data_IF_071936717450
#
_entry.id   IF_071936717450
#
_cell.length_a   1.000
_cell.length_b   1.000
_cell.length_c   1.000
_cell.angle_alpha   90.00
_cell.angle_beta   90.00
_cell.angle_gamma   90.00
#
_symmetry.space_group_name_H-M   'P 1'
#
loop_
_entity.id
_entity.type
_entity.pdbx_description
1 polymer ?
#
# COMPACT_ATOMS: atom_id res chain seq x y z
N UNK A 1 -16.79 88.76 -31.98
CA UNK A 1 -17.95 88.41 -31.35
C UNK A 1 -18.40 86.95 -31.80
N UNK A 2 -18.98 85.63 -31.35
CA UNK A 2 -19.44 85.37 -29.93
C UNK A 2 -18.48 83.87 -29.51
N UNK A 3 -18.01 83.71 -28.62
CA UNK A 3 -17.34 82.76 -27.96
C UNK A 3 -18.70 82.16 -28.15
N UNK A 4 -18.82 80.34 -28.55
CA UNK A 4 -19.13 79.63 -28.55
C UNK A 4 -18.91 78.41 -27.90
N UNK A 5 -18.19 78.47 -26.12
CA UNK A 5 -18.04 77.59 -25.79
C UNK A 5 -19.41 76.63 -25.00
N UNK A 6 -19.36 75.96 -25.68
CA UNK A 6 -20.97 74.91 -25.71
C UNK A 6 -20.28 74.25 -23.96
N UNK A 7 -21.18 74.74 -22.94
CA UNK A 7 -20.89 74.29 -21.82
C UNK A 7 -21.09 73.01 -21.61
N UNK A 8 -22.18 72.44 -22.49
CA UNK A 8 -22.36 70.44 -22.73
C UNK A 8 -21.06 69.68 -23.19
N UNK A 9 -20.50 70.30 -24.21
CA UNK A 9 -19.28 69.38 -24.32
C UNK A 9 -17.67 69.65 -23.86
N UNK A 10 -17.95 70.41 -23.13
CA UNK A 10 -16.80 70.82 -21.74
C UNK A 10 -17.19 69.67 -20.70
N UNK A 11 -18.82 69.61 -20.42
CA UNK A 11 -18.92 68.67 -19.21
C UNK A 11 -18.77 67.14 -19.77
N UNK A 12 -19.04 66.72 -20.86
CA UNK A 12 -18.94 65.69 -21.81
C UNK A 12 -17.63 64.99 -22.07
N UNK A 13 -16.37 65.90 -21.95
CA UNK A 13 -15.45 65.71 -21.73
C UNK A 13 -14.43 64.82 -20.14
N UNK A 14 -15.08 66.09 -19.11
CA UNK A 14 -15.13 65.79 -18.09
C UNK A 14 -15.55 64.38 -17.69
N UNK A 15 -16.61 64.12 -18.24
CA UNK A 15 -17.05 62.86 -17.96
C UNK A 15 -16.18 61.62 -18.04
N UNK A 16 -16.03 61.60 -19.35
CA UNK A 16 -15.00 60.73 -20.33
C UNK A 16 -13.70 60.40 -19.56
N UNK A 17 -12.99 61.79 -19.44
CA UNK A 17 -11.87 61.76 -17.94
C UNK A 17 -12.11 61.18 -16.83
N UNK A 18 -13.05 61.44 -16.10
CA UNK A 18 -13.59 60.72 -15.11
C UNK A 18 -13.76 58.62 -15.17
N UNK A 19 -14.26 58.49 -16.44
CA UNK A 19 -14.21 57.39 -16.51
C UNK A 19 -13.37 56.60 -16.96
N UNK A 20 -12.83 57.60 -17.83
CA UNK A 20 -11.09 57.04 -17.79
C UNK A 20 -10.25 56.27 -16.88
N UNK A 21 -10.22 57.54 -15.57
CA UNK A 21 -9.59 57.39 -14.68
C UNK A 21 -10.38 56.42 -13.90
N UNK A 22 -11.22 55.92 -13.79
CA UNK A 22 -11.91 54.63 -12.96
C UNK A 22 -11.33 53.73 -13.39
N UNK A 23 -11.27 53.88 -14.75
CA UNK A 23 -10.80 52.16 -15.90
C UNK A 23 -9.85 51.83 -15.03
N UNK A 24 -8.58 52.70 -15.45
CA UNK A 24 -7.01 53.18 -15.18
C UNK A 24 -6.59 52.48 -13.49
N UNK A 25 -7.77 53.01 -13.22
CA UNK A 25 -7.96 52.50 -11.29
C UNK A 25 -8.32 50.67 -11.11
N UNK A 26 -9.72 50.76 -12.13
CA UNK A 26 -9.57 49.20 -11.74
C UNK A 26 -8.66 48.70 -12.61
N UNK A 27 -8.41 48.50 -13.59
CA UNK A 27 -7.15 48.24 -14.51
C UNK A 27 -5.84 47.67 -13.34
N UNK A 28 -5.15 48.85 -12.68
CA UNK A 28 -4.12 49.23 -11.85
C UNK A 28 -4.39 48.29 -10.31
N UNK A 29 -6.02 48.15 -10.03
CA UNK A 29 -6.39 47.05 -9.18
C UNK A 29 -5.75 45.56 -9.94
N UNK A 30 -6.68 45.48 -10.55
CA UNK A 30 -6.32 44.24 -11.36
C UNK A 30 -4.96 43.38 -11.38
N UNK A 31 -4.00 44.63 -12.02
CA UNK A 31 -2.83 44.00 -12.10
C UNK A 31 -2.60 44.18 -10.74
N UNK A 32 -2.33 44.50 -9.88
CA UNK A 32 -1.58 44.29 -8.08
C UNK A 32 -2.04 43.04 -7.90
N UNK A 33 -3.39 42.47 -8.13
CA UNK A 33 -4.48 41.13 -7.46
C UNK A 33 -3.50 39.97 -8.35
N UNK A 34 -3.26 40.21 -9.49
CA UNK A 34 -2.53 39.41 -10.65
C UNK A 34 -1.30 39.29 -10.35
N UNK A 35 -0.33 40.46 -9.84
CA UNK A 35 1.08 40.28 -9.17
C UNK A 35 0.99 39.21 -8.33
N UNK A 36 -0.29 39.60 -7.09
CA UNK A 36 0.09 39.47 -5.48
C UNK A 36 -0.13 37.63 -6.21
N UNK A 37 -1.27 37.30 -6.71
CA UNK A 37 -1.54 36.01 -7.13
C UNK A 37 -0.20 35.04 -7.68
N UNK A 38 0.18 35.73 -8.60
CA UNK A 38 1.87 34.83 -9.17
C UNK A 38 2.77 34.56 -8.25
N UNK A 39 3.19 35.96 -7.20
CA UNK A 39 3.85 35.85 -6.29
C UNK A 39 3.51 34.40 -5.09
N UNK A 40 2.25 34.28 -4.66
CA UNK A 40 1.37 33.40 -4.11
C UNK A 40 1.74 32.23 -4.47
N UNK A 41 1.42 32.12 -5.75
CA UNK A 41 1.59 30.74 -6.87
C UNK A 41 3.18 30.16 -6.70
N UNK A 42 3.61 31.38 -7.07
CA UNK A 42 5.21 31.05 -7.20
C UNK A 42 6.19 30.30 -5.82
N UNK A 43 5.63 30.66 -4.58
CA UNK A 43 5.55 30.85 -3.41
C UNK A 43 5.58 29.29 -3.25
N UNK A 44 4.35 28.90 -3.28
CA UNK A 44 3.51 27.68 -3.10
C UNK A 44 4.16 26.35 -4.23
N UNK A 45 4.11 26.85 -5.11
CA UNK A 45 5.25 25.79 -6.34
C UNK A 45 6.94 25.63 -5.45
N UNK A 46 7.54 27.02 -4.97
CA UNK A 46 9.00 26.22 -4.84
C UNK A 46 8.88 25.49 -3.01
N UNK A 47 8.15 25.84 -2.47
CA UNK A 47 8.03 25.13 -1.58
C UNK A 47 7.40 23.45 -2.00
N UNK A 48 6.91 23.49 -2.58
CA UNK A 48 6.26 21.85 -3.10
C UNK A 48 7.45 21.19 -4.25
N UNK A 49 8.34 22.15 -4.49
CA UNK A 49 9.63 21.28 -5.34
C UNK A 49 10.31 20.74 -4.01
N UNK A 50 10.66 21.69 -3.46
CA UNK A 50 11.51 21.37 -1.97
C UNK A 50 10.96 20.47 -1.11
N UNK A 51 9.68 20.34 -0.92
CA UNK A 51 8.97 19.19 -0.15
C UNK A 51 9.61 18.29 -1.05
N UNK A 52 9.00 17.73 -2.28
CA UNK A 52 9.30 16.76 -3.34
C UNK A 52 10.54 16.50 -3.39
N UNK A 53 11.89 17.71 -3.24
CA UNK A 53 12.99 17.04 -3.23
C UNK A 53 13.83 16.42 -1.79
N UNK A 54 12.96 17.15 -1.19
CA UNK A 54 13.29 16.34 0.34
C UNK A 54 12.70 14.70 0.50
N UNK A 55 11.74 14.31 -0.28
CA UNK A 55 11.20 13.34 -0.15
C UNK A 55 12.23 12.18 -1.07
N UNK A 56 12.75 12.84 -2.40
CA UNK A 56 13.40 12.16 -3.14
C UNK A 56 14.95 11.71 -2.43
N UNK A 57 15.60 12.65 -1.62
CA UNK A 57 16.77 12.56 -0.97
C UNK A 57 16.19 11.11 0.13
N UNK A 58 14.62 11.34 1.25
CA UNK A 58 14.52 9.96 1.79
C UNK A 58 14.39 8.82 1.27
N UNK A 59 13.63 8.80 -0.09
CA UNK A 59 13.83 7.69 -0.84
C UNK A 59 15.01 6.99 -1.38
N UNK A 60 16.40 7.66 -1.44
CA UNK A 60 17.49 7.28 -2.07
C UNK A 60 18.25 6.77 -1.08
N UNK A 61 18.35 7.25 0.01
CA UNK A 61 18.94 6.91 1.49
C UNK A 61 18.31 5.58 1.51
N UNK A 62 16.66 5.25 1.16
CA UNK A 62 16.19 4.33 2.07
C UNK A 62 16.56 3.00 0.84
N UNK A 63 16.71 3.56 -0.53
CA UNK A 63 17.14 2.82 -1.47
C UNK A 63 18.81 2.03 -1.19
N UNK A 64 19.91 2.85 -0.63
CA UNK A 64 21.12 2.28 -0.15
C UNK A 64 20.87 1.38 0.85
N UNK A 65 20.20 1.66 2.02
CA UNK A 65 19.92 0.88 3.27
C UNK A 65 19.45 -0.77 2.51
N UNK A 66 18.23 -0.92 1.88
CA UNK A 66 17.72 -1.54 1.11
C UNK A 66 18.83 -2.76 -0.10
N UNK A 67 19.62 -1.41 -0.54
CA UNK A 67 20.70 -2.53 -1.06
C UNK A 67 22.29 -3.04 0.01
N UNK A 68 21.98 -2.06 0.95
CA UNK A 68 22.66 -3.08 2.12
C UNK A 68 22.53 -3.77 2.92
N UNK A 69 21.05 -4.28 3.13
CA UNK A 69 20.14 -6.03 3.10
C UNK A 69 20.69 -6.94 2.16
N UNK A 70 20.98 -7.37 0.91
CA UNK A 70 21.79 -7.75 -0.26
C UNK A 70 22.35 -9.11 0.57
N UNK A 71 23.67 -8.44 1.45
CA UNK A 71 25.16 -9.00 1.69
C UNK A 71 24.32 -9.44 2.73
N UNK A 72 23.90 -9.05 3.62
CA UNK A 72 23.16 -9.64 5.09
C UNK A 72 22.31 -10.91 4.85
N UNK A 73 21.27 -10.69 3.54
CA UNK A 73 20.54 -11.79 3.57
C UNK A 73 21.48 -12.95 2.73
N UNK A 74 22.15 -12.63 2.34
CA UNK A 74 23.38 -13.75 1.62
C UNK A 74 24.08 -14.51 3.07
N UNK A 75 24.44 -13.93 3.97
CA UNK A 75 24.85 -14.33 4.94
C UNK A 75 24.11 -15.48 5.66
N UNK A 76 23.01 -14.94 5.86
CA UNK A 76 21.48 -15.64 6.40
C UNK A 76 21.60 -17.24 5.46
N UNK A 77 21.51 -16.84 4.46
CA UNK A 77 21.27 -18.27 3.14
C UNK A 77 22.76 -18.99 3.15
N UNK A 78 23.74 -18.49 3.75
CA UNK A 78 25.20 -19.34 3.74
C UNK A 78 24.74 -20.20 5.40
N UNK A 79 24.81 -19.37 6.30
CA UNK A 79 24.25 -20.30 7.58
C UNK A 79 23.37 -20.99 7.55
N UNK A 80 21.58 -20.67 7.04
CA UNK A 80 21.14 -21.78 6.52
C UNK A 80 21.87 -22.78 5.79
N UNK A 81 22.16 -22.91 4.67
CA UNK A 81 23.31 -24.01 4.33
C UNK A 81 24.19 -24.88 4.92
N UNK A 82 25.21 -24.12 5.67
CA UNK A 82 25.71 -24.75 6.79
C UNK A 82 25.05 -25.37 7.99
N UNK A 83 23.52 -24.58 8.51
CA UNK A 83 23.11 -25.72 9.41
C UNK A 83 22.54 -27.01 8.54
N UNK A 84 22.25 -26.38 7.50
CA UNK A 84 21.46 -27.74 6.83
C UNK A 84 22.37 -28.96 6.57
N UNK A 85 23.74 -28.75 6.54
CA UNK A 85 24.67 -29.64 6.30
C UNK A 85 25.23 -30.63 7.53
N UNK A 86 25.19 -29.65 8.87
CA UNK A 86 25.44 -30.43 9.98
C UNK A 86 24.10 -31.26 10.17
N UNK A 87 22.98 -30.81 9.94
CA UNK A 87 21.63 -31.65 10.10
C UNK A 87 21.73 -32.79 9.51
N UNK A 88 22.37 -32.66 8.15
CA UNK A 88 22.40 -33.95 7.38
C UNK A 88 23.59 -34.80 7.88
N UNK A 89 24.33 -34.16 8.82
CA UNK A 89 25.88 -34.96 9.28
C UNK A 89 24.66 -35.74 10.75
N UNK A 90 23.95 -34.88 11.49
CA UNK A 90 23.45 -35.96 12.49
C UNK A 90 22.51 -36.76 11.79
N UNK A 91 21.63 -36.95 10.66
CA UNK A 91 20.89 -37.84 10.38
C UNK A 91 21.40 -38.97 9.72
N UNK A 92 22.52 -38.66 9.46
CA UNK A 92 23.61 -39.73 8.65
C UNK A 92 24.21 -40.47 9.87
N UNK A 93 24.41 -39.85 10.97
CA UNK A 93 25.11 -40.99 12.03
C UNK A 93 23.87 -41.39 12.87
N UNK A 94 22.46 -40.99 13.01
CA UNK A 94 21.54 -41.03 13.51
C UNK A 94 21.21 -42.89 13.10
N UNK A 95 21.16 -42.91 11.47
CA UNK A 95 20.79 -43.61 10.36
C UNK A 95 21.54 -44.83 10.71
N UNK A 96 23.26 -44.46 10.73
CA UNK A 96 24.35 -45.45 10.74
C UNK A 96 23.92 -46.15 12.60
N UNK A 97 23.40 -45.35 13.40
CA UNK A 97 23.83 -45.99 14.75
C UNK A 97 22.54 -47.23 15.07
N UNK A 98 21.52 -47.22 14.18
CA UNK A 98 20.21 -48.14 14.36
C UNK A 98 20.56 -48.98 13.51
N UNK A 99 20.93 -50.43 14.25
CA UNK A 99 20.61 -51.74 13.20
C UNK A 99 19.22 -52.46 13.02
N UNK A 100 19.47 -52.74 11.64
CA UNK A 100 18.09 -53.24 11.25
C UNK A 100 16.62 -53.71 12.14
N UNK A 101 16.62 -52.84 12.78
CA UNK A 101 14.89 -52.91 13.48
C UNK A 101 13.82 -52.52 12.83
N UNK A 102 13.08 -53.23 12.19
CA UNK A 102 11.94 -52.71 11.28
C UNK A 102 11.26 -51.15 11.81
N UNK A 103 11.23 -50.91 10.56
CA UNK A 103 10.55 -49.24 10.50
C UNK A 103 9.63 -48.96 11.22
N UNK A 104 10.22 -47.91 12.52
CA UNK A 104 9.22 -47.27 12.70
C UNK A 104 9.47 -45.69 11.57
N UNK A 105 8.12 -45.60 11.50
CA UNK A 105 8.02 -44.23 11.04
C UNK A 105 8.67 -43.37 11.45
N UNK A 106 9.49 -42.22 10.85
CA UNK A 106 10.23 -41.04 11.28
C UNK A 106 8.91 -40.43 11.10
N UNK A 107 8.80 -40.11 12.57
CA UNK A 107 7.28 -38.94 12.73
C UNK A 107 7.45 -37.65 12.04
N UNK A 108 6.95 -37.53 11.28
CA UNK A 108 7.04 -36.27 10.84
C UNK A 108 5.99 -35.26 11.67
N UNK A 109 6.54 -34.00 12.25
CA UNK A 109 6.00 -33.33 13.00
C UNK A 109 4.50 -33.59 12.85
N UNK A 110 3.89 -34.10 13.46
CA UNK A 110 2.11 -34.43 13.68
C UNK A 110 1.19 -33.15 13.84
N UNK A 111 1.74 -32.64 14.72
CA UNK A 111 1.52 -31.12 15.26
C UNK A 111 1.35 -30.32 14.01
N UNK A 112 2.00 -30.01 12.84
CA UNK A 112 2.54 -29.05 11.95
C UNK A 112 1.49 -29.53 10.74
N UNK A 113 2.03 -30.64 10.30
CA UNK A 113 0.84 -31.41 9.18
C UNK A 113 -0.57 -31.41 9.71
N UNK A 114 -0.99 -31.75 11.29
CA UNK A 114 -2.53 -31.43 11.16
C UNK A 114 -2.87 -29.96 11.17
N UNK A 115 -2.01 -28.37 12.04
CA UNK A 115 -2.03 -27.54 12.21
C UNK A 115 -1.99 -26.38 10.17
N UNK A 116 -1.36 -27.46 9.60
CA UNK A 116 -2.11 -27.30 8.37
C UNK A 116 -3.03 -27.83 7.58
N UNK A 117 -3.78 -28.66 8.03
CA UNK A 117 -4.70 -29.47 7.59
C UNK A 117 -5.72 -28.68 8.29
N UNK A 118 -5.74 -28.05 9.14
CA UNK A 118 -6.98 -27.51 9.51
C UNK A 118 -6.82 -25.98 9.67
N UNK A 119 -6.00 -25.38 9.19
CA UNK A 119 -6.32 -24.22 8.52
C UNK A 119 -6.51 -24.09 7.39
N UNK A 120 -6.53 -25.59 6.42
CA UNK A 120 -6.93 -25.69 5.22
C UNK A 120 -8.45 -26.14 5.00
N UNK A 121 -8.67 -26.55 6.43
CA UNK A 121 -10.41 -26.78 6.44
C UNK A 121 -10.86 -25.98 6.70
N UNK A 122 -10.45 -24.97 8.07
CA UNK A 122 -10.76 -23.47 8.14
C UNK A 122 -11.04 -22.96 7.11
N UNK A 123 -10.32 -22.50 6.28
CA UNK A 123 -10.01 -21.68 4.68
C UNK A 123 -11.39 -22.35 3.80
N UNK A 124 -11.21 -24.13 3.25
CA UNK A 124 -12.36 -24.32 2.94
C UNK A 124 -13.81 -24.26 3.43
N UNK A 125 -14.22 -24.57 4.74
CA UNK A 125 -15.18 -24.19 5.13
C UNK A 125 -15.46 -22.72 5.07
N UNK A 126 -14.92 -21.53 5.34
CA UNK A 126 -14.66 -20.34 5.02
C UNK A 126 -15.27 -19.89 3.16
N UNK A 127 -14.74 -20.54 2.32
CA UNK A 127 -14.91 -20.92 0.85
C UNK A 127 -16.19 -20.86 0.51
N UNK A 128 -17.04 -21.69 1.48
CA UNK A 128 -18.57 -22.79 1.32
C UNK A 128 -19.15 -21.22 1.97
N UNK A 129 -19.25 -20.78 2.98
CA UNK A 129 -20.37 -20.16 3.88
C UNK A 129 -19.97 -18.43 3.78
N UNK A 130 -18.91 -18.05 2.72
CA UNK A 130 -18.74 -16.75 2.20
C UNK A 130 -19.66 -16.83 1.06
N UNK A 131 -20.20 -17.41 0.20
CA UNK A 131 -21.59 -17.36 -0.12
C UNK A 131 -23.23 -16.90 0.30
N UNK A 132 -22.82 -17.35 1.52
CA UNK A 132 -24.04 -16.85 2.64
C UNK A 132 -23.65 -15.19 3.52
N UNK A 133 -22.47 -15.00 3.59
CA UNK A 133 -22.10 -13.73 3.98
C UNK A 133 -22.47 -12.08 3.35
N UNK A 134 -22.95 -11.75 3.53
CA UNK A 134 -23.22 -10.35 2.77
C UNK A 134 -22.46 -8.97 3.56
N UNK A 135 -22.18 -9.41 4.83
CA UNK A 135 -21.41 -8.45 5.77
C UNK A 135 -19.87 -8.59 5.25
N UNK A 136 -19.05 -7.30 4.86
CA UNK A 136 -17.59 -7.43 4.92
C UNK A 136 -16.95 -7.45 6.05
N UNK A 137 -17.43 -6.99 7.35
CA UNK A 137 -16.77 -6.85 8.55
C UNK A 137 -16.37 -8.44 8.72
N UNK A 138 -17.48 -9.10 8.72
CA UNK A 138 -17.25 -11.09 9.01
C UNK A 138 -16.38 -11.55 8.74
N UNK A 139 -16.48 -10.98 7.21
CA UNK A 139 -14.77 -11.65 6.07
C UNK A 139 -13.53 -11.05 6.59
N UNK A 140 -13.68 -9.80 6.91
CA UNK A 140 -11.68 -9.41 7.55
C UNK A 140 -12.09 -9.84 8.90
N UNK A 141 -12.78 -9.89 9.88
CA UNK A 141 -12.64 -10.58 11.14
C UNK A 141 -12.14 -12.18 10.61
N UNK A 142 -12.55 -12.77 9.62
CA UNK A 142 -11.91 -14.40 9.94
C UNK A 142 -10.80 -14.53 9.45
N UNK A 143 -10.17 -13.32 7.82
CA UNK A 143 -9.36 -13.42 7.26
C UNK A 143 -8.15 -12.96 8.22
N UNK A 144 -8.43 -11.83 9.22
CA UNK A 144 -7.19 -11.58 10.68
C UNK A 144 -7.28 -12.98 11.51
N UNK A 145 -7.99 -13.73 11.11
CA UNK A 145 -7.56 -14.92 12.68
C UNK A 145 -7.00 -15.55 11.91
N UNK A 146 -7.38 -16.24 10.35
CA UNK A 146 -6.38 -17.10 9.80
C UNK A 146 -4.98 -16.37 9.71
N UNK A 147 -4.71 -15.15 9.30
CA UNK A 147 -3.59 -14.43 8.87
C UNK A 147 -3.10 -14.31 10.09
N UNK A 148 -3.41 -14.69 11.27
CA UNK A 148 -2.17 -14.83 12.87
C UNK A 148 -2.14 -15.84 12.77
N UNK A 149 -3.17 -17.15 12.96
CA UNK A 149 -2.78 -18.66 12.90
C UNK A 149 -1.86 -18.67 11.61
N UNK A 150 -1.61 -18.51 10.10
CA UNK A 150 -0.37 -18.65 9.28
C UNK A 150 0.60 -17.91 10.03
N UNK A 151 0.63 -16.61 10.68
CA UNK A 151 1.65 -16.15 11.03
C UNK A 151 2.77 -17.19 12.43
N UNK A 152 1.62 -17.37 12.97
CA UNK A 152 2.21 -18.00 14.32
C UNK A 152 2.49 -19.34 14.36
N UNK A 153 1.83 -20.12 13.68
CA UNK A 153 1.86 -22.13 13.62
C UNK A 153 2.98 -22.33 12.21
N UNK A 154 3.03 -21.49 11.11
CA UNK A 154 3.40 -22.22 9.47
C UNK A 154 4.75 -21.07 9.65
N UNK A 155 4.75 -20.03 10.08
CA UNK A 155 5.98 -18.55 9.48
C UNK A 155 5.57 -18.69 7.77
N UNK A 156 4.69 -18.51 7.64
CA UNK A 156 3.85 -18.41 6.10
C UNK A 156 3.42 -16.80 5.98
N UNK A 157 4.99 -15.93 5.82
CA UNK A 157 4.92 -14.56 5.26
C UNK A 157 4.37 -14.28 4.37
N UNK A 158 4.14 -15.29 3.17
CA UNK A 158 3.68 -14.51 1.89
C UNK A 158 2.68 -14.60 1.87
N UNK A 159 1.78 -15.54 2.36
CA UNK A 159 0.16 -16.13 2.48
C UNK A 159 -0.28 -15.16 3.34
N UNK A 160 0.02 -14.76 4.59
CA UNK A 160 -0.14 -13.79 5.45
C UNK A 160 0.11 -12.41 5.07
N UNK A 161 1.08 -11.97 4.12
CA UNK A 161 0.72 -10.46 3.58
C UNK A 161 -0.49 -10.73 2.20
N UNK A 162 -0.58 -11.95 1.49
CA UNK A 162 -1.57 -11.89 0.68
C UNK A 162 -2.72 -11.79 1.35
N UNK A 163 -3.02 -12.18 2.27
CA UNK A 163 -4.06 -11.68 3.15
C UNK A 163 -4.41 -10.73 3.37
N UNK A 164 -3.27 -9.67 4.22
CA UNK A 164 -3.20 -8.23 4.51
C UNK A 164 -4.11 -7.82 3.13
N UNK A 165 -3.10 -7.84 1.86
CA UNK A 165 -3.90 -7.01 0.89
C UNK A 165 -5.19 -7.17 0.63
N UNK A 166 -5.50 -8.70 0.68
CA UNK A 166 -6.84 -8.40 0.27
C UNK A 166 -7.92 -8.11 1.80
N UNK A 167 -7.46 -7.86 2.99
CA UNK A 167 -8.20 -7.12 3.64
C UNK A 167 -8.09 -5.82 3.67
N UNK A 168 -7.15 -5.09 3.03
CA UNK A 168 -6.99 -3.84 2.70
C UNK A 168 -8.17 -3.27 1.27
N UNK A 169 -7.98 -4.52 0.46
CA UNK A 169 -8.82 -4.14 -0.70
C UNK A 169 -10.89 -4.09 0.10
N UNK A 170 -10.81 -5.03 0.80
CA UNK A 170 -11.74 -4.71 1.55
C UNK A 170 -12.20 -3.34 2.33
N UNK A 171 -11.14 -3.56 3.07
CA UNK A 171 -11.44 -1.31 3.64
C UNK A 171 -11.72 -0.77 3.11
N UNK A 172 -11.55 -0.29 1.53
CA UNK A 172 -11.80 0.66 0.38
C UNK A 172 -13.45 0.09 -0.37
N UNK A 173 -13.88 -0.62 0.43
CA UNK A 173 -15.31 -1.12 -0.32
C UNK A 173 -16.27 -1.00 0.48
N UNK A 174 -17.28 -0.89 -0.09
CA UNK A 174 -18.68 -0.28 0.87
C UNK A 174 -19.56 -1.57 0.53
N UNK A 175 -19.75 -2.48 -0.91
CA UNK A 175 -20.13 -3.93 -0.22
C UNK A 175 -19.42 -4.84 -0.95
N UNK A 176 -20.07 -6.04 -1.23
CA UNK A 176 -19.51 -7.26 -1.44
C UNK A 176 -20.08 -7.60 -3.05
N UNK A 177 -19.47 -7.28 -3.70
CA UNK A 177 -19.86 -7.27 -5.27
C UNK A 177 -19.36 -8.92 -5.67
N UNK A 178 -20.09 -9.72 -6.08
CA UNK A 178 -19.63 -10.93 -7.02
C UNK A 178 -18.52 -11.06 -7.14
N UNK A 179 -18.22 -10.33 -7.94
CA UNK A 179 -17.19 -10.30 -8.66
C UNK A 179 -15.98 -10.58 -7.58
N UNK A 180 -15.82 -9.66 -6.56
CA UNK A 180 -14.88 -9.73 -5.32
C UNK A 180 -15.30 -10.67 -4.58
N UNK A 181 -16.26 -11.27 -4.66
CA UNK A 181 -16.09 -12.80 -3.65
C UNK A 181 -15.80 -13.91 -4.78
N UNK A 182 -16.07 -13.99 -5.80
CA UNK A 182 -15.19 -14.64 -6.71
C UNK A 182 -13.36 -14.69 -6.57
N UNK A 183 -12.94 -13.54 -6.46
CA UNK A 183 -11.53 -12.93 -6.41
C UNK A 183 -10.81 -13.80 -5.14
N UNK A 184 -11.84 -13.59 -4.46
CA UNK A 184 -11.51 -13.71 -2.85
C UNK A 184 -11.27 -15.11 -2.74
N UNK A 185 -12.11 -16.05 -2.81
CA UNK A 185 -12.45 -17.32 -3.33
C UNK A 185 -10.95 -17.92 -4.35
N UNK A 186 -10.76 -17.26 -5.35
CA UNK A 186 -9.46 -17.62 -6.09
C UNK A 186 -8.35 -17.78 -4.80
N UNK A 187 -8.21 -16.47 -4.50
CA UNK A 187 -7.44 -16.51 -3.54
C UNK A 187 -7.18 -17.34 -1.89
N UNK A 188 -8.03 -17.84 -1.89
CA UNK A 188 -8.41 -18.31 -0.75
C UNK A 188 -8.01 -20.38 -1.18
N UNK A 189 -8.39 -20.67 -2.73
CA UNK A 189 -8.25 -21.55 -3.32
C UNK A 189 -6.78 -21.70 -3.66
N UNK A 190 -5.83 -20.62 -4.10
CA UNK A 190 -4.30 -20.73 -4.36
C UNK A 190 -3.68 -20.68 -2.70
N UNK A 191 -4.19 -20.07 -1.62
CA UNK A 191 -3.77 -20.33 -0.16
C UNK A 191 -4.12 -21.78 0.37
N UNK A 192 -4.30 -22.61 0.08
CA UNK A 192 -4.97 -24.20 0.33
C UNK A 192 -3.55 -24.39 -0.14
N UNK A 193 -3.51 -24.57 -1.51
CA UNK A 193 -2.58 -25.37 -2.22
C UNK A 193 -1.35 -25.25 -1.79
N UNK A 194 -0.81 -24.11 -1.65
CA UNK A 194 0.02 -23.51 -1.11
C UNK A 194 0.88 -23.71 0.35
N UNK A 195 -0.33 -24.38 1.29
CA UNK A 195 0.12 -24.26 2.95
C UNK A 195 0.81 -26.04 2.89
#
# INVERSE_FOLDING_TARGET
MSNSDDPKQEENVKKLLKNMDKKMDELSNILQKFGLDLITQFGKTTHTVKYLSDKIEDLDKATIEIKGLTPQLIKIIDNQNAIEMELGLIKSLIQNITPHKKSESIERNVSITEIKESISGQLSEFMVEMDKMEDIQLIKTYLESIKHKIFTSIGGHKISYEISQVINLLNNKKSLTEDLRNNIKEKIGFWINRL
#
